data_IF_326046645011
#
_entry.id   IF_326046645011
#
_cell.length_a   1.000
_cell.length_b   1.000
_cell.length_c   1.000
_cell.angle_alpha   90.00
_cell.angle_beta   90.00
_cell.angle_gamma   90.00
#
_symmetry.space_group_name_H-M   'P 1'
#
loop_
_entity.id
_entity.type
_entity.pdbx_description
1 polymer ?
#
# COMPACT_ATOMS: atom_id res chain seq x y z
N UNK A 1 -39.69 33.31 -37.79
CA UNK A 1 -38.25 32.89 -36.99
C UNK A 1 -37.44 32.68 -36.23
N UNK A 2 -36.97 31.48 -36.25
CA UNK A 2 -35.33 31.49 -35.27
C UNK A 2 -35.90 30.29 -33.90
N UNK A 3 -37.09 29.50 -33.59
CA UNK A 3 -37.12 28.73 -32.35
C UNK A 3 -37.27 27.11 -32.32
N UNK A 4 -37.20 26.67 -33.73
CA UNK A 4 -36.71 25.28 -33.87
C UNK A 4 -35.70 25.04 -33.78
N UNK A 5 -34.30 25.58 -34.12
CA UNK A 5 -32.76 24.98 -34.33
C UNK A 5 -32.16 24.61 -32.47
N UNK A 6 -32.52 25.50 -31.73
CA UNK A 6 -32.22 25.23 -30.37
C UNK A 6 -32.21 24.35 -29.91
N UNK A 7 -33.85 23.46 -30.04
CA UNK A 7 -33.89 22.08 -29.63
C UNK A 7 -33.03 20.83 -29.87
N UNK A 8 -32.43 20.96 -31.01
CA UNK A 8 -31.89 20.03 -32.08
C UNK A 8 -30.15 20.36 -31.20
N UNK A 9 -29.56 21.27 -30.60
CA UNK A 9 -28.50 21.30 -30.43
C UNK A 9 -28.07 21.26 -28.73
N UNK A 10 -29.46 21.47 -28.11
CA UNK A 10 -29.87 20.94 -27.11
C UNK A 10 -29.67 19.42 -26.77
N UNK A 11 -30.44 18.67 -27.79
CA UNK A 11 -30.82 17.52 -27.67
C UNK A 11 -29.19 16.21 -28.06
N UNK A 12 -28.67 16.73 -29.22
CA UNK A 12 -26.82 16.96 -29.31
C UNK A 12 -25.98 16.79 -28.31
N UNK A 13 -26.21 17.67 -27.31
CA UNK A 13 -25.22 17.96 -26.34
C UNK A 13 -25.62 17.37 -25.01
N UNK A 14 -26.58 17.40 -24.66
CA UNK A 14 -27.18 15.91 -23.65
C UNK A 14 -26.72 14.66 -24.20
N UNK A 15 -26.90 14.10 -25.27
CA UNK A 15 -26.57 12.78 -26.26
C UNK A 15 -24.66 12.62 -25.70
N UNK A 16 -24.37 13.82 -26.05
CA UNK A 16 -23.05 13.90 -26.14
C UNK A 16 -22.17 13.62 -24.70
N UNK A 17 -22.99 14.54 -23.52
CA UNK A 17 -22.60 14.67 -22.05
C UNK A 17 -22.51 13.02 -21.83
N UNK A 18 -23.87 12.30 -22.09
CA UNK A 18 -24.30 11.20 -21.42
C UNK A 18 -23.34 10.25 -22.30
N UNK A 19 -22.86 10.30 -22.99
CA UNK A 19 -21.71 9.37 -24.00
C UNK A 19 -20.15 9.68 -23.14
N UNK A 20 -20.00 10.95 -22.62
CA UNK A 20 -18.98 11.68 -22.03
C UNK A 20 -18.83 10.81 -20.52
N UNK A 21 -19.88 10.93 -19.79
CA UNK A 21 -20.40 10.08 -18.57
C UNK A 21 -20.56 8.82 -18.73
N UNK A 22 -20.95 7.75 -19.60
CA UNK A 22 -20.91 6.58 -19.46
C UNK A 22 -19.19 6.01 -19.67
N UNK A 23 -18.74 6.93 -20.44
CA UNK A 23 -16.82 6.28 -20.92
C UNK A 23 -16.42 6.74 -19.24
N UNK A 24 -17.00 7.86 -18.68
CA UNK A 24 -16.29 8.08 -17.42
C UNK A 24 -16.62 7.17 -16.51
N UNK A 25 -17.70 6.43 -16.63
CA UNK A 25 -18.55 5.40 -15.45
C UNK A 25 -17.75 4.17 -15.92
N UNK A 26 -17.65 3.93 -17.34
CA UNK A 26 -16.98 2.14 -17.51
C UNK A 26 -15.57 2.61 -17.23
N UNK A 27 -14.78 3.52 -17.17
CA UNK A 27 -13.45 3.97 -16.52
C UNK A 27 -13.13 3.06 -14.96
N UNK A 28 -14.30 3.35 -14.42
CA UNK A 28 -14.52 3.12 -12.85
C UNK A 28 -14.92 1.67 -12.78
N UNK A 29 -15.20 1.40 -14.09
CA UNK A 29 -15.93 -0.44 -13.53
C UNK A 29 -14.10 -1.30 -13.71
N UNK A 30 -13.44 -1.02 -14.74
CA UNK A 30 -12.40 -1.82 -14.88
C UNK A 30 -11.94 -2.11 -13.36
N UNK A 31 -10.97 -3.30 -13.66
CA UNK A 31 -10.66 -4.10 -12.16
C UNK A 31 -9.33 -3.67 -11.86
N UNK A 32 -8.40 -2.98 -12.73
CA UNK A 32 -7.54 -2.10 -12.65
C UNK A 32 -7.70 -0.74 -11.94
N UNK A 33 -8.75 -0.31 -11.89
CA UNK A 33 -8.90 0.70 -11.28
C UNK A 33 -9.18 0.94 -10.21
N UNK A 34 -10.52 -0.12 -9.72
CA UNK A 34 -10.96 -0.83 -8.54
C UNK A 34 -9.82 -1.26 -7.48
N UNK A 35 -8.48 -1.81 -7.95
CA UNK A 35 -7.76 -2.48 -7.21
C UNK A 35 -6.41 -1.18 -6.90
N UNK A 36 -6.30 -0.21 -8.58
CA UNK A 36 -5.63 1.21 -7.91
C UNK A 36 -6.30 1.44 -6.36
N UNK A 37 -7.59 2.09 -6.40
CA UNK A 37 -8.97 2.38 -5.30
C UNK A 37 -8.67 1.64 -4.09
N UNK A 38 -8.53 0.73 -4.34
CA UNK A 38 -8.43 -0.44 -2.60
C UNK A 38 -6.66 -0.31 -2.16
N UNK A 39 -5.50 -0.16 -3.01
CA UNK A 39 -4.45 -0.33 -2.68
C UNK A 39 -4.22 1.36 -1.90
N UNK A 40 -4.93 2.63 -3.06
CA UNK A 40 -5.08 4.01 -2.76
C UNK A 40 -5.44 3.92 -0.90
N UNK A 41 -6.77 3.41 -0.92
CA UNK A 41 -7.59 3.39 0.26
C UNK A 41 -6.42 2.75 1.80
N UNK A 42 -5.74 1.65 1.22
CA UNK A 42 -5.28 1.00 2.56
C UNK A 42 -3.92 1.87 2.63
N UNK A 43 -3.10 2.31 1.29
CA UNK A 43 -1.92 3.27 2.10
C UNK A 43 -2.44 4.09 2.76
N UNK A 44 -3.12 5.14 2.80
CA UNK A 44 -4.01 6.11 3.60
C UNK A 44 -4.80 5.67 4.59
N UNK A 45 -4.68 4.80 4.92
CA UNK A 45 -5.50 4.09 6.30
C UNK A 45 -4.00 3.56 6.72
N UNK A 46 -3.66 2.70 6.55
CA UNK A 46 -2.08 2.36 6.59
C UNK A 46 -1.28 3.30 7.64
N UNK A 47 -1.22 4.43 6.51
CA UNK A 47 -0.19 5.39 6.80
C UNK A 47 -0.34 6.07 7.86
N UNK A 48 -2.06 6.59 7.98
CA UNK A 48 -2.26 7.50 9.05
C UNK A 48 -2.75 6.55 10.44
N UNK A 49 -2.41 5.06 10.63
CA UNK A 49 -2.36 4.14 11.63
C UNK A 49 -1.14 4.46 12.23
N UNK A 50 -0.30 4.51 11.23
CA UNK A 50 1.64 4.30 11.48
C UNK A 50 1.37 4.96 12.80
N UNK A 51 1.38 5.89 13.15
CA UNK A 51 1.75 7.03 14.34
C UNK A 51 0.84 6.06 15.35
N UNK A 52 0.04 6.22 15.67
CA UNK A 52 -0.87 5.58 16.56
C UNK A 52 -0.53 4.15 17.47
N UNK A 53 0.13 3.00 15.96
CA UNK A 53 0.89 2.08 16.68
C UNK A 53 2.18 2.19 16.72
N UNK A 54 2.69 3.01 16.50
CA UNK A 54 4.31 2.96 16.46
C UNK A 54 5.16 2.17 17.68
N UNK A 55 4.95 2.64 19.03
CA UNK A 55 5.51 2.44 20.06
C UNK A 55 4.29 1.15 20.66
N UNK A 56 3.73 0.44 20.09
CA UNK A 56 3.03 -0.74 20.09
C UNK A 56 3.91 -1.94 19.66
N UNK A 57 5.01 -2.52 19.82
CA UNK A 57 5.40 -3.51 18.57
C UNK A 57 5.06 -5.18 19.62
N UNK A 58 4.49 -5.86 18.52
CA UNK A 58 4.67 -7.17 18.92
C UNK A 58 5.71 -7.92 19.22
N UNK A 59 5.66 -9.47 19.99
CA UNK A 59 7.06 -9.88 20.43
C UNK A 59 7.81 -10.32 19.37
N UNK A 60 7.02 -10.80 17.65
CA UNK A 60 7.69 -11.22 17.11
C UNK A 60 7.92 -9.95 16.29
N UNK A 61 7.51 -9.35 15.92
CA UNK A 61 8.06 -7.85 15.44
C UNK A 61 9.83 -7.15 15.85
N UNK A 62 9.66 -7.52 16.99
CA UNK A 62 10.86 -7.15 18.30
C UNK A 62 11.83 -8.51 17.96
N UNK A 63 11.51 -9.54 17.45
CA UNK A 63 12.52 -10.52 17.15
C UNK A 63 12.48 -10.88 15.83
N UNK A 64 12.03 -10.01 15.02
CA UNK A 64 12.67 -10.14 13.61
C UNK A 64 13.46 -8.77 13.52
N UNK A 65 13.45 -7.77 13.86
CA UNK A 65 14.51 -6.97 14.00
C UNK A 65 15.59 -7.44 14.66
N UNK A 66 15.60 -7.93 15.66
CA UNK A 66 16.64 -8.54 16.51
C UNK A 66 17.91 -10.15 15.59
N UNK A 67 16.94 -10.43 15.00
CA UNK A 67 17.63 -11.30 13.80
C UNK A 67 17.85 -10.74 12.35
N UNK A 68 17.24 -9.71 11.92
CA UNK A 68 18.33 -8.48 11.13
C UNK A 68 18.95 -8.24 11.28
N UNK A 69 19.56 -6.93 12.77
CA UNK A 69 20.77 -6.74 13.47
C UNK A 69 21.65 -7.51 13.74
N UNK A 70 21.41 -9.07 13.78
CA UNK A 70 22.28 -10.26 13.85
C UNK A 70 22.55 -10.39 12.17
N UNK A 71 21.96 -10.42 11.09
CA UNK A 71 22.47 -10.15 9.81
C UNK A 71 23.26 -9.76 9.37
N UNK A 72 23.41 -8.38 9.68
CA UNK A 72 23.65 -6.79 9.58
C UNK A 72 25.14 -7.04 10.49
N UNK A 73 25.26 -7.42 11.57
CA UNK A 73 26.49 -7.40 12.27
C UNK A 73 27.12 -8.83 11.90
N UNK A 74 26.66 -9.92 11.26
CA UNK A 74 27.51 -10.91 10.65
C UNK A 74 27.47 -12.16 11.70
N UNK A 75 26.64 -11.96 12.48
CA UNK A 75 25.92 -12.86 13.47
C UNK A 75 25.20 -14.05 13.11
N UNK A 76 25.54 -14.68 12.21
CA UNK A 76 24.37 -15.47 11.28
C UNK A 76 24.39 -16.62 12.40
N UNK A 77 24.63 -17.07 13.37
CA UNK A 77 24.64 -18.50 14.52
C UNK A 77 23.31 -18.12 15.16
N UNK A 78 22.86 -16.17 16.08
CA UNK A 78 22.00 -16.03 16.28
C UNK A 78 20.73 -15.47 15.26
N UNK A 79 21.39 -15.67 13.82
CA UNK A 79 19.85 -15.00 12.43
C UNK A 79 19.59 -16.05 12.57
N UNK A 80 19.84 -17.21 12.31
CA UNK A 80 19.18 -18.65 11.92
C UNK A 80 18.65 -19.10 13.07
N UNK A 81 17.04 -19.24 12.91
CA UNK A 81 16.68 -20.80 13.72
C UNK A 81 15.41 -21.33 13.37
N UNK A 82 14.77 -22.20 13.76
CA UNK A 82 13.98 -23.07 13.45
C UNK A 82 12.44 -22.13 14.24
N UNK A 83 12.66 -21.26 14.41
CA UNK A 83 10.95 -20.41 14.79
C UNK A 83 10.53 -19.30 13.88
N UNK A 84 11.51 -18.11 13.36
CA UNK A 84 11.06 -17.34 12.83
C UNK A 84 11.50 -17.52 11.04
N UNK A 85 11.02 -17.19 9.76
CA UNK A 85 11.09 -17.55 8.25
C UNK A 85 12.18 -16.14 8.42
N UNK A 86 12.82 -16.72 7.65
CA UNK A 86 14.31 -15.51 7.32
C UNK A 86 13.99 -14.58 6.35
N UNK A 87 12.89 -14.85 5.92
CA UNK A 87 12.67 -13.97 4.35
C UNK A 87 12.15 -12.23 5.05
N UNK A 88 11.12 -12.48 6.34
CA UNK A 88 11.11 -10.80 6.39
C UNK A 88 12.07 -10.19 6.88
N UNK A 89 12.78 -10.75 7.83
CA UNK A 89 14.01 -10.26 8.18
C UNK A 89 15.14 -9.70 7.31
N UNK A 90 15.73 -10.61 5.75
CA UNK A 90 16.01 -10.29 5.26
C UNK A 90 15.66 -8.87 4.14
N UNK A 91 14.06 -9.07 3.99
CA UNK A 91 13.59 -8.02 3.76
C UNK A 91 13.58 -6.36 4.73
N UNK A 92 13.79 -6.63 5.74
CA UNK A 92 13.67 -5.49 7.09
C UNK A 92 15.25 -4.93 7.26
N UNK A 93 16.11 -5.83 6.35
CA UNK A 93 17.61 -5.17 6.80
C UNK A 93 17.61 -3.70 5.78
N UNK A 94 17.47 -3.48 4.74
CA UNK A 94 18.00 -2.32 4.00
C UNK A 94 16.88 -1.56 4.65
N UNK A 95 16.14 -1.45 5.40
CA UNK A 95 15.60 -0.21 6.01
C UNK A 95 16.09 -0.02 7.35
N UNK A 96 16.79 -1.06 7.87
CA UNK A 96 17.67 -0.91 9.50
C UNK A 96 19.30 -0.22 9.58
N UNK A 97 19.34 -0.44 7.72
CA UNK A 97 20.81 -0.14 7.86
C UNK A 97 20.66 1.58 7.66
N UNK A 98 19.34 1.91 7.55
CA UNK A 98 19.73 3.46 7.51
C UNK A 98 18.81 4.18 8.67
N UNK A 99 18.22 3.43 9.74
CA UNK A 99 17.73 3.50 10.82
C UNK A 99 18.33 4.02 12.12
N UNK A 100 18.58 5.33 12.22
CA UNK A 100 19.28 6.02 13.19
C UNK A 100 19.25 6.02 14.31
N UNK A 101 17.74 5.73 15.19
CA UNK A 101 17.63 4.89 16.26
C UNK A 101 16.13 4.18 16.42
N UNK A 102 16.00 4.22 17.43
CA UNK A 102 14.69 3.21 17.87
C UNK A 102 13.75 3.38 17.13
N UNK A 103 13.36 4.98 16.88
CA UNK A 103 11.47 5.22 16.34
C UNK A 103 11.76 4.82 14.72
N UNK A 104 13.02 4.99 14.00
CA UNK A 104 13.31 4.36 13.16
C UNK A 104 12.91 3.00 12.57
N UNK A 105 13.41 2.41 13.81
CA UNK A 105 13.62 1.27 13.90
C UNK A 105 12.27 0.51 13.69
N UNK A 106 11.37 1.31 14.66
CA UNK A 106 9.85 0.79 14.73
C UNK A 106 8.85 1.21 13.75
N UNK A 107 9.53 2.22 12.66
CA UNK A 107 8.81 2.55 11.78
C UNK A 107 9.22 1.63 10.37
N UNK A 108 10.53 1.19 10.35
CA UNK A 108 10.64 0.52 9.64
C UNK A 108 9.91 -0.63 9.29
N UNK A 109 9.75 -1.58 10.67
CA UNK A 109 8.84 -3.04 10.74
C UNK A 109 7.65 -2.44 10.14
N UNK A 110 6.81 -1.49 10.68
CA UNK A 110 5.27 -0.88 10.20
C UNK A 110 4.92 -0.94 8.80
N UNK A 111 6.53 0.09 8.30
CA UNK A 111 6.61 0.54 6.45
C UNK A 111 6.63 -0.94 5.83
N UNK A 112 7.45 -1.88 6.24
CA UNK A 112 7.64 -2.90 5.60
C UNK A 112 6.70 -4.01 5.33
N UNK A 113 5.41 -3.83 7.08
CA UNK A 113 4.07 -4.92 7.11
C UNK A 113 2.96 -4.03 5.96
N UNK A 114 3.57 -2.94 5.89
CA UNK A 114 2.46 -1.83 5.08
C UNK A 114 2.57 -2.55 3.13
N UNK A 115 4.07 -2.59 3.41
CA UNK A 115 4.43 -2.51 1.93
C UNK A 115 4.36 -4.02 1.03
N UNK A 116 4.40 -5.02 2.34
CA UNK A 116 3.78 -6.54 2.03
C UNK A 116 2.77 -6.85 1.70
N UNK A 117 1.40 -6.29 2.59
CA UNK A 117 -0.09 -6.06 2.60
C UNK A 117 -0.19 -4.91 1.20
N UNK A 118 0.23 -4.57 0.74
CA UNK A 118 -0.28 -4.08 -0.33
C UNK A 118 0.06 -5.35 -1.68
N UNK A 119 1.30 -6.45 -1.61
CA UNK A 119 1.08 -7.38 -2.74
C UNK A 119 -0.08 -8.67 -2.50
N UNK A 120 -0.42 -8.55 -1.41
CA UNK A 120 -1.05 -9.48 -1.25
C UNK A 120 -2.56 -9.08 -1.83
N UNK A 121 -3.03 -7.79 -2.04
CA UNK A 121 -3.75 -7.20 -3.41
C UNK A 121 -3.82 -7.93 -4.69
N UNK A 122 -2.56 -7.65 -5.33
CA UNK A 122 -2.15 -8.68 -6.35
C UNK A 122 -2.05 -10.22 -6.16
N UNK A 123 -1.98 -10.47 -5.39
CA UNK A 123 -2.37 -12.16 -5.80
C UNK A 123 -3.52 -12.65 -5.72
N UNK A 124 -4.51 -11.91 -5.19
CA UNK A 124 -5.93 -12.03 -4.76
C UNK A 124 -6.95 -11.59 -5.91
N UNK A 125 -6.49 -10.29 -7.05
CA UNK A 125 -6.47 -9.81 -8.15
C UNK A 125 -6.34 -10.80 -9.49
#
# INVERSE_FOLDING_TARGET
MFIKGYRSLELIMVIFLNKYLYRFFEQFESERFVLAVCILIYFIIGVSLIQNYLYIPDADGISYIHIAQHYINGRFSYAVNGYWSPLYSWLLIPFLMFAQGKVEILFSIKLLSLLIGCFTFFGVY
#
